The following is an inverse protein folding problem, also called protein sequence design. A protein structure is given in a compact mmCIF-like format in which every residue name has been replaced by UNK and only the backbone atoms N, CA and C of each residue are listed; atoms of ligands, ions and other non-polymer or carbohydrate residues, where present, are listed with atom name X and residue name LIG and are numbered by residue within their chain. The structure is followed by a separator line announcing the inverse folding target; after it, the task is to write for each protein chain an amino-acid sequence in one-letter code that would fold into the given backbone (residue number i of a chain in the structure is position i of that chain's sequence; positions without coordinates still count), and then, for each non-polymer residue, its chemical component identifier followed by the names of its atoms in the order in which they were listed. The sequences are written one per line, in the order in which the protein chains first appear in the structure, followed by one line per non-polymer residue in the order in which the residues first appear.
data_IF_346118960361
#
_entry.id   IF_346118960361
#
_cell.length_a   1.000
_cell.length_b   1.000
_cell.length_c   1.000
_cell.angle_alpha   90.00
_cell.angle_beta   90.00
_cell.angle_gamma   90.00
#
_symmetry.space_group_name_H-M   'P 1'
#
loop_
_entity.id
_entity.type
_entity.pdbx_description
1 polymer ?
#
# COMPACT_ATOMS: atom_id res chain seq x y z
N UNK A 1 -14.40 -5.76 -8.94
CA UNK A 1 -13.97 -4.74 -8.19
C UNK A 1 -13.07 -5.11 -6.67
N UNK A 2 -12.27 -4.53 -6.90
CA UNK A 2 -11.54 -5.34 -5.86
C UNK A 2 -11.10 -4.30 -4.27
N UNK A 3 -12.30 -4.42 -3.77
CA UNK A 3 -12.94 -3.89 -2.68
C UNK A 3 -11.86 -3.10 -1.57
N UNK A 4 -11.09 -4.54 -1.07
CA UNK A 4 -9.23 -4.30 -0.28
C UNK A 4 -8.71 -2.78 -0.87
N UNK A 5 -8.96 -3.36 -2.42
CA UNK A 5 -7.25 -2.18 -3.16
C UNK A 5 -8.06 -0.42 -2.95
N UNK A 6 -9.50 -0.82 -2.69
CA UNK A 6 -10.33 1.00 -2.89
C UNK A 6 -10.00 0.88 -1.26
N UNK A 7 -10.90 0.59 -0.67
CA UNK A 7 -10.41 0.83 0.74
C UNK A 7 -8.54 1.44 1.22
N UNK A 8 -7.95 0.68 0.99
CA UNK A 8 -6.65 0.64 0.95
C UNK A 8 -6.16 2.11 0.77
N UNK A 9 -6.50 2.18 -1.18
CA UNK A 9 -5.95 3.60 -1.38
C UNK A 9 -7.08 4.73 -0.80
N UNK A 10 -8.39 4.41 -0.39
CA UNK A 10 -8.72 5.84 0.02
C UNK A 10 -8.17 6.15 1.67
N UNK A 11 -7.68 4.87 2.48
CA UNK A 11 -7.48 5.15 3.73
C UNK A 11 -6.28 6.19 3.28
N UNK A 12 -4.61 5.74 2.56
CA UNK A 12 -3.66 6.29 2.43
C UNK A 12 -3.63 7.19 1.77
N UNK A 13 -4.61 7.86 1.17
CA UNK A 13 -5.27 9.30 0.63
C UNK A 13 -5.63 9.95 1.89
N UNK A 14 -6.43 9.72 2.75
CA UNK A 14 -6.83 10.30 3.80
C UNK A 14 -5.90 10.13 4.83
N UNK A 15 -4.73 9.69 5.17
CA UNK A 15 -3.25 9.65 5.51
C UNK A 15 -2.58 10.82 4.97
N UNK A 16 -2.89 11.39 3.76
CA UNK A 16 -1.94 12.12 2.92
C UNK A 16 -1.24 11.63 1.79
N UNK A 17 -1.27 10.48 1.76
CA UNK A 17 -0.10 9.76 0.82
C UNK A 17 -0.94 9.76 -0.83
N UNK A 18 0.05 9.95 -1.70
CA UNK A 18 -0.55 10.13 -2.87
C UNK A 18 -0.30 8.46 -3.71
N UNK A 19 -1.87 8.54 -4.37
CA UNK A 19 -1.57 6.38 -4.46
C UNK A 19 -2.81 6.96 -5.58
N UNK A 20 -1.80 5.85 -7.11
CA UNK A 20 -2.00 5.85 -8.34
C UNK A 20 -2.79 4.39 -8.57
N UNK A 21 -3.63 3.97 -9.14
CA UNK A 21 -3.99 2.49 -9.49
C UNK A 21 -2.88 1.85 -10.24
N UNK A 22 -2.41 0.71 -9.92
CA UNK A 22 -1.10 -0.02 -10.38
C UNK A 22 -1.61 -1.23 -11.33
N UNK A 23 -1.82 -1.34 -12.52
CA UNK A 23 -2.78 -2.97 -12.98
C UNK A 23 -1.92 -3.98 -12.94
N UNK A 24 -2.55 -4.98 -12.83
CA UNK A 24 -3.66 -5.72 -12.77
C UNK A 24 -4.32 -5.10 -11.04
N UNK A 25 -3.26 -5.66 -9.72
CA UNK A 25 -3.92 -5.84 -8.90
C UNK A 25 -3.21 -4.69 -8.10
N UNK A 26 -2.50 -3.97 -7.96
CA UNK A 26 -1.87 -2.70 -7.27
C UNK A 26 -2.09 -1.25 -7.11
N UNK A 27 -0.92 -0.88 -6.22
CA UNK A 27 -1.40 0.95 -5.97
C UNK A 27 0.26 0.93 -6.27
N UNK A 28 0.22 2.22 -6.73
CA UNK A 28 1.86 2.77 -6.01
C UNK A 28 1.86 4.17 -5.47
N UNK A 29 1.93 4.26 -5.16
CA UNK A 29 1.99 5.30 -3.27
C UNK A 29 3.20 6.26 -3.12
N UNK A 30 3.05 7.43 -2.62
CA UNK A 30 4.19 8.19 -2.59
C UNK A 30 3.61 8.83 -0.96
N UNK A 31 4.18 8.13 0.34
CA UNK A 31 3.82 7.71 1.30
C UNK A 31 4.46 9.18 2.34
N UNK A 32 3.39 9.67 3.21
CA UNK A 32 4.20 10.79 3.97
C UNK A 32 5.38 10.28 5.05
N UNK A 33 6.04 11.05 6.02
CA UNK A 33 6.84 10.06 6.71
C UNK A 33 5.89 9.29 8.01
N UNK A 34 4.92 10.03 8.35
CA UNK A 34 3.83 9.00 9.34
C UNK A 34 3.68 7.46 8.74
N UNK A 35 3.41 7.36 7.48
CA UNK A 35 2.95 6.24 6.78
C UNK A 35 4.08 5.41 6.21
N UNK A 36 5.22 6.24 6.13
CA UNK A 36 6.50 5.32 5.86
C UNK A 36 7.24 4.52 7.79
N UNK A 37 6.85 5.33 8.13
CA UNK A 37 6.83 4.73 9.65
C UNK A 37 5.92 3.93 10.37
N UNK A 38 5.11 3.97 10.23
CA UNK A 38 4.02 2.74 10.31
C UNK A 38 3.78 1.43 9.29
N UNK A 39 4.31 1.59 8.35
CA UNK A 39 4.30 0.71 7.18
C UNK A 39 5.37 -0.07 6.91
N UNK A 40 6.57 0.66 7.43
CA UNK A 40 8.03 0.14 7.56
C UNK A 40 8.37 0.60 5.84
N UNK A 41 7.56 0.93 5.19
CA UNK A 41 8.14 1.66 3.69
C UNK A 41 8.87 2.86 3.03
N UNK A 42 9.48 2.61 2.05
CA UNK A 42 9.95 3.32 1.60
C UNK A 42 8.83 4.79 0.93
N UNK A 43 9.58 6.01 1.08
CA UNK A 43 8.38 6.77 0.46
C UNK A 43 7.91 6.68 -0.96
N UNK A 44 8.79 6.14 -1.86
CA UNK A 44 7.78 5.76 -3.15
C UNK A 44 7.68 3.96 -2.90
N UNK A 45 6.54 3.67 -3.15
CA UNK A 45 6.63 2.37 -2.76
C UNK A 45 5.22 1.94 -3.94
N UNK A 46 5.39 0.47 -4.08
CA UNK A 46 4.25 -0.43 -4.90
C UNK A 46 4.26 -1.69 -3.43
N UNK A 47 2.36 -1.69 -3.53
CA UNK A 47 1.35 -2.24 -2.70
C UNK A 47 0.74 -3.36 -3.60
N UNK A 48 1.01 -4.59 -3.48
CA UNK A 48 -0.07 -5.41 -4.84
C UNK A 48 -0.65 -6.42 -3.65
N UNK A 49 -1.87 -6.28 -4.05
CA UNK A 49 -3.30 -7.10 -3.39
C UNK A 49 -3.37 -8.77 -4.18
N UNK A 50 -2.42 -9.24 -4.86
CA UNK A 50 -1.83 -10.49 -5.33
C UNK A 50 -1.81 -11.64 -4.11
N UNK A 51 -2.38 -13.01 -4.35
CA UNK A 51 -1.95 -13.80 -3.45
C UNK A 51 -0.80 -14.61 -3.10
N UNK A 52 0.40 -14.02 -4.50
CA UNK A 52 1.18 -14.50 -4.42
C UNK A 52 1.88 -13.50 -4.22
N UNK A 53 3.42 -13.52 -3.18
CA UNK A 53 3.84 -12.59 -2.92
C UNK A 53 5.44 -12.69 -4.02
N UNK A 54 5.45 -11.63 -4.44
CA UNK A 54 6.82 -11.92 -6.17
C UNK A 54 8.14 -12.20 -5.08
N UNK A 55 9.14 -12.00 -5.95
CA UNK A 55 10.47 -11.97 -5.15
C UNK A 55 11.09 -11.21 -4.91
N UNK A 56 11.13 -10.17 -3.96
CA UNK A 56 12.04 -9.36 -3.20
C UNK A 56 10.40 -8.00 -2.74
N UNK A 57 9.40 -8.87 -2.66
CA UNK A 57 8.66 -8.24 -2.07
C UNK A 57 8.23 -8.59 -0.52
N UNK A 58 7.85 -6.81 -0.01
CA UNK A 58 8.09 -8.02 1.88
C UNK A 58 6.29 -7.58 1.89
N UNK A 59 5.57 -8.54 3.30
CA UNK A 59 4.50 -8.42 3.50
C UNK A 59 4.33 -7.62 4.53
N UNK A 60 3.68 -6.78 4.24
CA UNK A 60 3.05 -5.83 5.31
C UNK A 60 1.77 -6.23 5.90
N UNK A 61 2.00 -6.92 7.33
CA UNK A 61 0.32 -7.65 8.03
C UNK A 61 0.55 -5.94 9.03
N UNK A 62 -0.68 -6.06 9.15
CA UNK A 62 -1.56 -4.84 9.95
C UNK A 62 -1.98 -5.57 11.18
N UNK A 63 -0.50 -5.76 12.38
CA UNK A 63 -0.94 -6.00 13.36
C UNK A 63 -1.60 -4.87 14.14
N UNK A 64 -2.56 -5.29 14.72
CA UNK A 64 -3.44 -4.28 16.23
C UNK A 64 -2.88 -4.46 17.57
N UNK A 65 -2.73 -4.64 18.52
CA UNK A 65 -2.36 -4.65 19.59
C UNK A 65 -3.75 -4.49 20.45
#
# INVERSE_FOLDING_TARGET
MNDLRDIVARSLAAEGALVEPLEPEGLEIVAPPHVQQFLGIAEWSRVGFASALPPGASRITLDSD
#
